data_IF_874656616699
#
_entry.id   IF_874656616699
#
_cell.length_a   1.000
_cell.length_b   1.000
_cell.length_c   1.000
_cell.angle_alpha   90.00
_cell.angle_beta   90.00
_cell.angle_gamma   90.00
#
_symmetry.space_group_name_H-M   'P 1'
#
loop_
_entity.id
_entity.type
_entity.pdbx_description
1 polymer ?
#
# COMPACT_ATOMS: atom_id res chain seq x y z
N UNK A 1 -11.98 11.85 8.21
CA UNK A 1 -10.89 11.20 7.60
C UNK A 1 -10.46 11.62 6.63
N UNK A 2 -9.54 12.72 6.46
CA UNK A 2 -8.35 13.64 5.43
C UNK A 2 -7.54 12.30 5.00
N UNK A 3 -7.69 12.18 3.93
CA UNK A 3 -6.59 10.86 3.02
C UNK A 3 -5.58 11.94 2.30
N UNK A 4 -4.62 11.75 2.87
CA UNK A 4 -2.98 12.63 2.18
C UNK A 4 -1.93 11.57 1.71
N UNK A 5 -2.08 10.50 2.46
CA UNK A 5 -1.08 9.68 1.97
C UNK A 5 -1.49 8.40 1.97
N UNK A 6 -1.35 7.71 1.11
CA UNK A 6 -2.26 6.00 0.83
C UNK A 6 -1.03 4.84 0.17
N UNK A 7 -1.01 3.70 1.12
CA UNK A 7 -0.14 2.85 1.14
C UNK A 7 -0.57 1.99 0.03
N UNK A 8 0.29 1.73 -1.64
CA UNK A 8 -0.27 0.48 -2.47
C UNK A 8 0.39 -0.43 -2.31
N UNK A 9 0.04 -1.72 -1.86
CA UNK A 9 0.95 -3.22 -1.66
C UNK A 9 0.10 -3.98 -3.21
N UNK A 10 1.24 -4.35 -3.58
CA UNK A 10 0.61 -5.18 -4.89
C UNK A 10 1.67 -6.00 -5.70
N UNK A 11 1.14 -7.52 -6.04
CA UNK A 11 1.48 -8.40 -6.29
C UNK A 11 2.44 -8.23 -7.98
N UNK A 12 3.64 -8.46 -7.53
CA UNK A 12 4.47 -7.89 -8.63
C UNK A 12 4.55 -9.32 -10.08
N UNK A 13 4.13 -10.41 -9.56
CA UNK A 13 3.88 -11.12 -10.41
C UNK A 13 2.28 -11.53 -11.00
N UNK A 14 1.93 -10.35 -11.17
CA UNK A 14 0.44 -10.33 -11.37
C UNK A 14 0.48 -9.32 -12.28
N UNK A 15 -0.05 -9.36 -13.71
CA UNK A 15 -0.13 -8.29 -14.61
C UNK A 15 -1.25 -7.47 -14.22
N UNK A 16 -2.15 -8.16 -13.81
CA UNK A 16 -3.66 -7.35 -12.69
C UNK A 16 -3.58 -6.34 -12.27
N UNK A 17 -2.77 -7.60 -10.81
CA UNK A 17 -2.42 -5.88 -9.88
C UNK A 17 -1.44 -5.34 -10.30
N UNK A 18 -0.92 -5.26 -10.66
CA UNK A 18 -0.08 -3.87 -11.20
C UNK A 18 -0.78 -3.07 -12.19
N UNK A 19 -1.17 -3.71 -12.67
CA UNK A 19 -2.39 -2.49 -14.14
C UNK A 19 -3.61 -1.84 -12.91
N UNK A 20 -3.80 -2.40 -11.72
CA UNK A 20 -4.70 -1.89 -10.67
C UNK A 20 -3.96 -1.07 -9.61
N UNK A 21 -2.93 -1.46 -9.29
CA UNK A 21 -2.17 -0.30 -8.34
C UNK A 21 -1.66 1.03 -9.43
N UNK A 22 -1.61 1.13 -10.76
CA UNK A 22 -1.42 2.23 -11.64
C UNK A 22 -2.45 2.74 -11.41
N UNK A 23 -3.92 2.33 -11.38
CA UNK A 23 -4.89 2.70 -11.80
C UNK A 23 -5.19 3.35 -10.80
N UNK A 24 -5.20 2.89 -9.44
CA UNK A 24 -5.14 3.91 -7.94
C UNK A 24 -4.27 4.82 -7.78
N UNK A 25 -3.08 4.65 -8.26
CA UNK A 25 -2.81 5.69 -8.16
C UNK A 25 -2.57 7.02 -9.07
N UNK A 26 -3.26 7.18 -9.58
CA UNK A 26 -3.61 7.35 -11.12
C UNK A 26 -5.02 8.60 -10.59
N UNK A 27 -5.82 7.78 -9.69
CA UNK A 27 -7.08 7.90 -9.21
C UNK A 27 -6.96 9.30 -7.98
N UNK A 28 -6.17 8.26 -7.25
CA UNK A 28 -5.44 9.50 -5.92
C UNK A 28 -4.50 10.68 -6.58
N UNK A 29 -4.17 10.71 -7.11
CA UNK A 29 -3.47 11.93 -7.76
C UNK A 29 -4.62 12.91 -8.22
N UNK A 30 -5.44 12.45 -9.18
CA UNK A 30 -6.24 13.14 -9.71
C UNK A 30 -7.38 13.92 -8.42
N UNK A 31 -7.11 13.16 -6.97
CA UNK A 31 -7.82 13.62 -6.02
C UNK A 31 -6.67 14.58 -4.90
N UNK A 32 -5.79 14.46 -5.38
CA UNK A 32 -4.72 15.59 -4.64
C UNK A 32 -4.31 14.31 -3.40
N UNK A 33 -4.32 13.32 -3.41
CA UNK A 33 -3.74 12.49 -2.30
C UNK A 33 -2.59 11.60 -3.11
N UNK A 34 -1.28 11.92 -2.52
CA UNK A 34 -0.41 11.01 -2.88
C UNK A 34 -0.54 9.82 -2.09
N UNK A 35 0.23 8.74 -3.27
CA UNK A 35 0.47 7.41 -2.75
C UNK A 35 2.18 7.11 -3.45
N UNK A 36 2.29 5.49 -2.43
CA UNK A 36 3.49 4.76 -2.44
C UNK A 36 3.07 3.70 -2.76
N UNK A 37 3.74 3.26 -3.93
CA UNK A 37 3.36 2.37 -4.33
C UNK A 37 4.51 0.72 -4.10
N UNK A 38 4.30 -0.12 -3.56
CA UNK A 38 5.52 -1.38 -3.07
C UNK A 38 5.02 -2.95 -3.60
N UNK A 39 5.86 -3.16 -3.51
CA UNK A 39 5.72 -4.72 -3.97
C UNK A 39 5.25 -5.78 -3.06
N UNK A 40 4.62 -6.54 -3.34
CA UNK A 40 4.40 -7.69 -2.12
C UNK A 40 5.11 -8.52 -1.29
N UNK A 41 6.42 -8.32 -2.63
CA UNK A 41 7.42 -9.58 -2.13
C UNK A 41 8.20 -8.77 -1.00
N UNK A 42 7.88 -7.57 -0.80
CA UNK A 42 9.21 -6.67 0.36
C UNK A 42 9.94 -7.19 1.87
N UNK A 43 10.78 -7.04 2.29
CA UNK A 43 11.05 -7.63 3.68
C UNK A 43 10.65 -6.05 4.66
N UNK A 44 10.18 -6.98 5.61
CA UNK A 44 10.02 -6.18 7.13
C UNK A 44 11.19 -5.06 7.22
N UNK A 45 11.83 -4.68 6.36
CA UNK A 45 12.75 -3.05 6.68
C UNK A 45 12.93 -2.45 5.36
N UNK A 46 12.11 -2.32 4.57
CA UNK A 46 11.58 -2.41 3.45
C UNK A 46 10.79 -0.96 3.94
N UNK A 47 9.61 -1.85 4.46
CA UNK A 47 8.93 -0.78 5.16
C UNK A 47 8.85 -0.52 6.22
N UNK A 48 9.77 -0.57 6.93
CA UNK A 48 10.10 0.14 8.03
C UNK A 48 10.79 1.11 7.52
N UNK A 49 11.62 1.51 6.04
CA UNK A 49 12.41 2.43 5.62
C UNK A 49 11.59 3.37 5.28
N UNK A 50 10.37 2.92 4.58
CA UNK A 50 9.72 3.39 3.73
C UNK A 50 8.46 4.41 5.23
N UNK A 51 8.51 3.39 5.70
CA UNK A 51 7.46 4.61 6.84
C UNK A 51 8.22 5.59 7.87
N UNK A 52 9.75 5.08 8.11
CA UNK A 52 10.45 6.16 8.38
C UNK A 52 10.93 7.10 8.01
N UNK A 53 11.50 7.30 6.87
CA UNK A 53 11.66 8.61 6.34
C UNK A 53 10.65 9.36 5.63
N UNK A 54 9.47 9.06 5.87
CA UNK A 54 8.45 10.06 5.69
C UNK A 54 7.98 11.06 6.49
N UNK A 55 7.77 11.85 6.51
CA UNK A 55 7.09 13.13 7.43
C UNK A 55 5.64 12.50 7.97
N UNK A 56 4.83 11.63 7.10
CA UNK A 56 3.58 11.65 6.71
C UNK A 56 3.23 10.13 6.66
N UNK A 57 3.08 9.29 8.14
CA UNK A 57 2.35 8.10 7.66
C UNK A 57 1.09 8.17 6.65
N UNK A 58 0.78 7.04 6.26
CA UNK A 58 -0.03 6.28 5.21
C UNK A 58 -1.36 6.28 6.06
N UNK A 59 -2.29 7.23 5.72
CA UNK A 59 -3.95 6.98 6.00
C UNK A 59 -4.18 5.61 6.32
N UNK A 60 -4.00 5.17 4.94
CA UNK A 60 -4.47 3.67 4.78
C UNK A 60 -3.43 2.71 3.53
N UNK A 61 -3.49 1.45 4.34
CA UNK A 61 -2.98 1.11 3.06
C UNK A 61 -3.94 0.10 2.65
N UNK A 62 -3.59 0.02 0.66
CA UNK A 62 -4.40 -1.02 -0.40
C UNK A 62 -3.84 -2.08 -0.44
N UNK A 63 -4.35 -3.13 -0.74
CA UNK A 63 -3.33 -4.44 -0.51
C UNK A 63 -4.12 -5.18 -2.15
N UNK A 64 -3.65 -4.95 -3.02
CA UNK A 64 -3.98 -5.56 -4.34
C UNK A 64 -3.24 -7.39 -4.66
N UNK A 65 -3.95 -8.35 -4.54
CA UNK A 65 -3.31 -9.42 -4.67
C UNK A 65 -5.00 -10.36 -3.89
N UNK A 66 -4.31 -12.14 -3.25
CA UNK A 66 -4.99 -12.74 -2.73
C UNK A 66 -4.79 -12.46 -1.33
N UNK A 67 -4.92 -13.62 -0.24
CA UNK A 67 -5.47 -13.83 0.69
C UNK A 67 -4.44 -14.02 1.56
N UNK A 68 -3.00 -14.25 0.98
CA UNK A 68 -1.67 -14.39 1.12
C UNK A 68 -1.24 -13.06 0.76
N UNK A 69 -1.39 -12.05 0.28
CA UNK A 69 -0.96 -10.61 0.24
C UNK A 69 -1.47 -9.93 1.27
N UNK A 70 -2.92 -9.77 1.37
CA UNK A 70 -3.44 -9.69 2.63
C UNK A 70 -2.65 -9.75 3.65
N UNK A 71 -2.77 -10.55 4.30
CA UNK A 71 -2.27 -11.25 5.69
C UNK A 71 -0.32 -10.44 5.92
N UNK A 72 0.27 -10.85 5.00
CA UNK A 72 1.61 -10.46 4.92
C UNK A 72 1.72 -8.61 5.07
N UNK A 73 0.99 -8.47 4.35
CA UNK A 73 0.80 -6.01 4.83
C UNK A 73 0.15 -6.61 6.05
N UNK A 74 -1.17 -7.36 6.54
CA UNK A 74 -1.97 -6.76 8.09
C UNK A 74 -0.48 -6.98 9.01
N UNK A 75 0.41 -8.22 8.52
CA UNK A 75 1.67 -8.60 9.42
C UNK A 75 2.43 -7.12 9.62
N UNK A 76 2.98 -6.78 8.66
CA UNK A 76 3.71 -6.00 8.14
C UNK A 76 3.56 -4.87 8.59
N UNK A 77 2.06 -3.96 8.69
CA UNK A 77 1.18 -2.69 9.37
C UNK A 77 0.93 -2.50 10.46
N UNK A 78 1.03 -3.81 11.48
CA UNK A 78 0.25 -3.86 12.38
C UNK A 78 1.01 -2.80 13.63
N UNK A 79 1.90 -2.63 13.44
CA UNK A 79 3.01 -1.78 14.33
C UNK A 79 2.56 -0.36 14.20
N UNK A 80 1.94 0.20 13.23
CA UNK A 80 1.49 1.29 12.83
C UNK A 80 0.64 1.87 12.66
N UNK A 81 -0.90 1.31 13.25
CA UNK A 81 -1.70 1.79 13.43
C UNK A 81 -2.50 2.37 11.95
N UNK A 82 -1.78 1.21 10.22
CA UNK A 82 -2.42 1.88 9.43
C UNK A 82 -4.10 0.80 9.29
N UNK A 83 -5.37 1.21 8.89
CA UNK A 83 -5.90 0.36 8.03
C UNK A 83 -5.57 -0.34 7.32
N UNK A 84 -6.20 -1.26 6.95
CA UNK A 84 -5.56 -1.67 5.57
C UNK A 84 -7.09 -2.22 4.67
N UNK A 85 -7.19 -2.35 3.57
CA UNK A 85 -8.16 -2.52 2.69
C UNK A 85 -7.58 -3.41 1.49
N UNK A 86 -8.36 -4.79 1.40
CA UNK A 86 -7.99 -5.62 0.55
C UNK A 86 -9.18 -5.58 -0.54
N UNK A 87 -8.27 -5.26 -2.28
CA UNK A 87 -9.04 -5.53 -2.91
C UNK A 87 -8.88 -6.52 -3.55
N UNK A 88 -9.74 -7.75 -4.27
CA UNK A 88 -8.98 -9.08 -5.44
C UNK A 88 -9.09 -8.57 -6.38
#
# INVERSE_FOLDING_TARGET
MKLSLVLIIYRSDSSIAQKASKFCEEVLKDKNIESIRIESDFNKDEIKKCLSNSEFQPNIGIALGGDGTLLKCANALADYDIPLLSIN
#
